data_IF_671047881379
#
_entry.id   IF_671047881379
#
_cell.length_a   1.000
_cell.length_b   1.000
_cell.length_c   1.000
_cell.angle_alpha   90.00
_cell.angle_beta   90.00
_cell.angle_gamma   90.00
#
_symmetry.space_group_name_H-M   'P 1'
#
loop_
_entity.id
_entity.type
_entity.pdbx_description
1 polymer ?
#
# COMPACT_ATOMS: atom_id res chain seq x y z
N UNK A 1 -5.30 44.27 54.54
CA UNK A 1 -5.81 42.97 53.26
C UNK A 1 -4.44 43.07 52.63
N UNK A 2 -4.21 41.81 52.47
CA UNK A 2 -3.04 40.95 52.11
C UNK A 2 -1.75 40.85 52.84
N UNK A 3 -1.90 39.95 53.10
CA UNK A 3 -0.36 39.53 53.71
C UNK A 3 -0.60 38.10 54.11
N UNK A 4 0.18 37.18 53.76
CA UNK A 4 0.67 35.68 54.01
C UNK A 4 -0.26 34.37 54.77
N UNK A 5 -0.28 33.34 53.63
CA UNK A 5 -0.47 32.39 54.12
C UNK A 5 0.56 31.57 52.61
N UNK A 6 1.28 30.89 53.06
CA UNK A 6 2.49 30.09 52.05
C UNK A 6 3.45 30.03 53.08
N UNK A 7 3.75 28.90 53.83
CA UNK A 7 4.68 28.08 54.72
C UNK A 7 3.82 27.22 55.18
N UNK A 8 4.10 25.73 55.15
CA UNK A 8 4.53 24.84 56.33
C UNK A 8 3.06 23.87 55.80
N UNK A 9 3.19 22.97 55.07
CA UNK A 9 3.32 21.38 55.57
C UNK A 9 4.27 20.50 55.01
N UNK A 10 5.23 20.31 55.53
CA UNK A 10 6.21 19.84 54.79
C UNK A 10 5.65 18.15 55.41
N UNK A 11 5.82 16.96 54.47
CA UNK A 11 5.90 15.47 54.46
C UNK A 11 5.02 14.91 55.12
N UNK A 12 4.36 13.52 54.67
CA UNK A 12 4.72 11.88 55.40
C UNK A 12 4.58 10.78 54.18
N UNK A 13 5.40 10.07 54.10
CA UNK A 13 4.36 8.80 53.74
C UNK A 13 4.18 8.70 51.52
N UNK A 14 5.42 8.33 51.19
CA UNK A 14 6.04 6.86 50.84
C UNK A 14 4.38 5.72 50.76
N UNK A 15 4.49 5.20 49.36
CA UNK A 15 4.91 3.83 49.23
C UNK A 15 3.73 2.93 48.97
N UNK A 16 3.26 2.79 47.57
CA UNK A 16 3.34 1.17 46.53
C UNK A 16 1.78 0.97 46.75
N UNK A 17 1.19 0.19 45.84
CA UNK A 17 0.84 -0.93 45.50
C UNK A 17 -0.47 -0.51 44.42
N UNK A 18 -0.75 -0.69 42.91
CA UNK A 18 -1.71 -1.41 41.90
C UNK A 18 -2.31 -0.81 41.18
N UNK A 19 -2.39 -0.10 39.98
CA UNK A 19 -2.46 -0.90 38.67
C UNK A 19 -4.18 -1.49 39.10
N UNK A 20 -4.89 -1.09 37.81
CA UNK A 20 -5.89 -1.73 37.04
C UNK A 20 -6.21 -0.74 35.47
N UNK A 21 -6.04 -1.16 34.63
CA UNK A 21 -6.59 -0.40 33.08
C UNK A 21 -6.51 0.15 32.53
N UNK A 22 -5.02 -0.61 31.70
CA UNK A 22 -4.42 0.02 30.59
C UNK A 22 -5.92 0.23 29.58
N UNK A 23 -6.09 1.49 29.02
CA UNK A 23 -6.49 2.00 27.73
C UNK A 23 -5.22 1.75 27.08
N UNK A 24 -4.54 1.27 26.70
CA UNK A 24 -3.33 1.78 25.22
C UNK A 24 -3.98 1.54 23.62
N UNK A 25 -4.70 2.89 23.77
CA UNK A 25 -4.40 3.41 22.37
C UNK A 25 -3.77 3.24 21.50
N UNK A 26 -2.99 2.24 20.74
CA UNK A 26 -1.92 1.46 20.02
C UNK A 26 -2.71 2.26 18.53
N UNK A 27 -2.25 3.65 18.39
CA UNK A 27 -1.97 4.32 17.58
C UNK A 27 -0.20 3.88 17.07
N UNK A 28 -0.16 2.96 16.51
CA UNK A 28 1.09 2.87 16.00
C UNK A 28 1.62 3.33 14.67
N UNK A 29 1.97 4.96 15.08
CA UNK A 29 2.18 5.68 14.24
C UNK A 29 3.85 5.19 13.73
N UNK A 30 3.72 4.34 12.41
CA UNK A 30 5.32 3.97 12.15
C UNK A 30 6.16 4.75 11.76
N UNK A 31 7.30 4.81 13.01
CA UNK A 31 8.46 5.62 12.51
C UNK A 31 9.28 4.62 11.39
N UNK A 32 9.06 5.02 10.13
CA UNK A 32 10.29 5.09 9.04
C UNK A 32 10.94 5.54 8.98
N UNK A 33 12.20 5.34 9.02
CA UNK A 33 13.58 5.49 9.47
C UNK A 33 13.94 5.87 7.42
N UNK A 34 13.99 7.11 7.54
CA UNK A 34 14.54 7.71 6.67
C UNK A 34 16.16 7.20 6.49
N UNK A 35 16.80 6.25 6.25
CA UNK A 35 17.81 5.72 5.70
C UNK A 35 18.86 6.39 5.01
N UNK A 36 19.04 7.50 4.40
CA UNK A 36 19.77 8.25 3.50
C UNK A 36 20.64 6.99 2.79
N UNK A 37 20.28 5.94 1.45
CA UNK A 37 20.61 5.59 0.79
C UNK A 37 21.88 6.31 -0.21
N UNK A 38 23.01 6.27 -0.76
CA UNK A 38 23.48 6.59 -1.72
C UNK A 38 22.62 6.60 -2.90
N UNK A 39 22.41 7.94 -3.58
CA UNK A 39 21.37 8.59 -4.89
C UNK A 39 21.84 7.03 -6.01
N UNK A 40 20.39 6.75 -5.67
CA UNK A 40 20.79 5.55 -6.82
C UNK A 40 20.96 6.26 -8.39
N UNK A 41 21.08 4.94 -9.44
CA UNK A 41 21.58 6.17 -10.84
C UNK A 41 20.28 7.17 -11.33
N UNK A 42 18.90 6.71 -11.10
CA UNK A 42 18.02 7.73 -11.01
C UNK A 42 17.55 9.03 -9.86
N UNK A 43 18.57 9.14 -9.23
CA UNK A 43 18.47 10.39 -8.55
C UNK A 43 17.28 10.45 -7.90
N UNK A 44 16.33 9.52 -7.31
CA UNK A 44 15.37 10.28 -6.55
C UNK A 44 15.64 9.14 -5.14
N UNK A 45 14.93 9.90 -3.93
CA UNK A 45 15.15 9.06 -2.19
C UNK A 45 14.54 7.63 -2.87
N UNK A 46 15.16 6.35 -2.86
CA UNK A 46 14.36 5.22 -2.48
C UNK A 46 13.83 5.62 -0.77
N UNK A 47 12.63 5.26 -0.83
CA UNK A 47 12.60 4.99 0.47
C UNK A 47 12.23 3.46 0.51
N UNK A 48 13.39 3.25 1.18
CA UNK A 48 13.32 1.54 1.19
C UNK A 48 12.89 0.94 2.51
N UNK A 49 10.95 0.61 2.01
CA UNK A 49 10.44 -0.17 2.90
C UNK A 49 10.66 -1.48 2.81
N UNK A 50 11.70 -2.57 3.12
CA UNK A 50 11.90 -3.78 2.88
C UNK A 50 11.06 -4.59 4.01
N UNK A 51 10.17 -4.14 4.80
CA UNK A 51 9.21 -4.94 5.88
C UNK A 51 8.14 -4.97 4.70
N UNK A 52 8.42 -6.73 4.58
CA UNK A 52 6.92 -7.15 3.79
C UNK A 52 6.11 -8.17 4.68
N UNK A 53 6.44 -7.57 5.86
CA UNK A 53 5.75 -8.42 7.22
C UNK A 53 4.30 -7.93 6.82
N UNK A 54 3.51 -7.33 5.73
CA UNK A 54 2.12 -7.10 6.03
C UNK A 54 1.62 -7.93 5.57
N UNK A 55 -0.04 -8.20 6.42
CA UNK A 55 -0.88 -8.40 6.16
C UNK A 55 -1.32 -9.09 4.88
N UNK A 56 -0.93 -8.36 3.90
CA UNK A 56 -1.76 -8.10 2.04
C UNK A 56 -0.53 -8.79 1.36
N UNK A 57 0.84 -9.56 1.73
CA UNK A 57 1.15 -10.25 1.13
C UNK A 57 1.31 -11.54 1.37
N UNK A 58 1.12 -12.05 -0.30
CA UNK A 58 0.82 -13.75 -0.21
C UNK A 58 2.78 -14.17 -0.84
N UNK A 59 2.66 -15.42 -0.48
CA UNK A 59 3.73 -16.21 -1.60
C UNK A 59 2.51 -17.02 -2.55
N UNK A 60 3.83 -16.62 -3.75
CA UNK A 60 3.47 -17.28 -4.96
C UNK A 60 2.95 -18.77 -5.08
N UNK A 61 2.43 -19.52 -5.48
CA UNK A 61 2.42 -21.12 -5.63
C UNK A 61 3.76 -21.47 -6.55
N UNK A 62 4.27 -22.47 -5.81
CA UNK A 62 5.21 -23.07 -7.13
C UNK A 62 4.34 -23.15 -8.34
N UNK A 63 5.18 -22.77 -9.73
CA UNK A 63 4.45 -23.34 -10.97
C UNK A 63 5.09 -24.52 -11.17
N UNK A 64 4.32 -25.52 -11.99
CA UNK A 64 4.45 -27.11 -12.32
C UNK A 64 5.95 -27.08 -13.19
N UNK A 65 7.10 -27.62 -13.42
CA UNK A 65 8.27 -27.32 -13.95
C UNK A 65 7.98 -27.86 -15.41
N UNK A 66 6.29 -28.91 -15.67
CA UNK A 66 6.36 -29.01 -17.38
C UNK A 66 5.37 -28.86 -17.23
N UNK A 67 5.03 -27.92 -18.36
CA UNK A 67 4.23 -27.05 -19.16
C UNK A 67 2.98 -28.06 -19.73
N UNK A 68 3.91 -28.71 -20.02
CA UNK A 68 2.82 -30.00 -20.87
C UNK A 68 1.48 -30.50 -19.84
N UNK A 69 1.76 -30.92 -18.47
CA UNK A 69 1.05 -31.75 -17.66
C UNK A 69 -0.77 -31.14 -17.57
N UNK A 70 -1.04 -31.80 -17.75
CA UNK A 70 -2.80 -31.96 -17.61
C UNK A 70 -3.21 -30.48 -16.22
N UNK A 71 -3.49 -29.15 -16.56
CA UNK A 71 -3.83 -28.37 -15.51
C UNK A 71 -4.71 -28.88 -14.39
N UNK A 72 -4.55 -28.59 -13.47
CA UNK A 72 -4.86 -29.05 -12.43
C UNK A 72 -6.07 -28.13 -12.26
N UNK A 73 -7.46 -28.56 -11.80
CA UNK A 73 -8.62 -28.00 -11.91
C UNK A 73 -8.42 -26.65 -10.63
N UNK A 74 -7.86 -26.48 -9.68
CA UNK A 74 -7.32 -25.48 -8.89
C UNK A 74 -6.61 -24.53 -9.66
N UNK A 75 -5.69 -25.08 -10.47
CA UNK A 75 -5.06 -23.98 -11.56
C UNK A 75 -6.10 -23.06 -12.25
N UNK A 76 -7.07 -24.07 -13.12
CA UNK A 76 -8.41 -23.50 -14.01
C UNK A 76 -8.73 -22.35 -13.08
N UNK A 77 -9.58 -22.36 -12.18
CA UNK A 77 -10.42 -21.87 -11.53
C UNK A 77 -10.06 -21.18 -10.94
N UNK A 78 -8.58 -20.87 -10.86
CA UNK A 78 -7.85 -19.56 -10.00
C UNK A 78 -8.39 -17.93 -10.47
N UNK A 79 -8.49 -18.28 -11.75
CA UNK A 79 -8.93 -16.64 -13.09
C UNK A 79 -10.49 -16.40 -12.33
N UNK A 80 -11.42 -17.61 -11.91
CA UNK A 80 -12.86 -16.79 -11.49
C UNK A 80 -12.75 -16.88 -9.90
N UNK A 81 -11.90 -17.28 -9.32
CA UNK A 81 -12.17 -17.33 -7.65
C UNK A 81 -11.46 -15.85 -7.31
N UNK A 82 -10.54 -14.92 -7.91
CA UNK A 82 -9.78 -14.12 -8.31
C UNK A 82 -9.67 -13.45 -9.44
N UNK A 83 -10.93 -13.07 -9.72
CA UNK A 83 -11.47 -12.41 -11.26
C UNK A 83 -10.50 -11.21 -11.66
N UNK A 84 -10.42 -10.32 -10.21
CA UNK A 84 -9.69 -8.63 -10.94
C UNK A 84 -8.18 -8.80 -10.38
N UNK A 85 -7.47 -8.33 -11.40
CA UNK A 85 -6.18 -7.99 -11.83
C UNK A 85 -5.72 -6.37 -11.55
N UNK A 86 -5.16 -6.01 -10.64
CA UNK A 86 -3.81 -5.00 -10.50
C UNK A 86 -2.91 -5.05 -11.66
N UNK A 87 -2.58 -4.28 -12.65
CA UNK A 87 -1.30 -3.70 -13.30
C UNK A 87 -1.20 -2.53 -12.70
N UNK A 88 0.18 -2.32 -12.48
CA UNK A 88 0.69 -0.88 -11.94
C UNK A 88 1.79 -0.97 -13.23
N UNK A 89 2.07 0.23 -14.24
CA UNK A 89 3.07 0.69 -14.67
C UNK A 89 3.65 1.69 -14.56
N UNK A 90 4.63 1.50 -14.18
CA UNK A 90 5.81 2.84 -13.76
C UNK A 90 6.45 3.24 -14.88
N UNK A 91 6.94 4.14 -15.52
CA UNK A 91 7.92 4.58 -16.48
C UNK A 91 8.76 5.86 -15.46
N UNK A 92 9.70 5.95 -16.45
CA UNK A 92 10.75 7.50 -16.01
C UNK A 92 9.70 8.99 -16.55
N UNK A 93 8.47 8.87 -17.33
CA UNK A 93 7.60 9.98 -17.56
C UNK A 93 6.24 10.28 -16.94
N UNK A 94 5.80 8.71 -17.21
CA UNK A 94 4.32 8.67 -16.36
C UNK A 94 4.16 7.42 -15.68
N UNK A 95 2.75 7.39 -14.77
CA UNK A 95 2.67 5.97 -14.01
C UNK A 95 1.15 6.18 -14.33
N UNK A 96 0.67 4.82 -14.82
CA UNK A 96 -0.44 4.23 -15.44
C UNK A 96 -1.05 3.03 -14.17
N UNK A 97 -1.69 2.89 -14.08
CA UNK A 97 -2.73 1.64 -12.84
C UNK A 97 -3.94 1.29 -13.73
N UNK A 98 -4.36 0.11 -13.59
CA UNK A 98 -5.36 -0.65 -13.95
C UNK A 98 -6.30 -1.69 -13.50
N UNK A 99 -7.10 -1.89 -13.75
CA UNK A 99 -8.02 -2.89 -12.92
C UNK A 99 -8.54 -3.61 -14.05
N UNK A 100 -8.12 -4.67 -14.02
CA UNK A 100 -8.57 -6.12 -15.20
C UNK A 100 -9.00 -7.07 -15.37
N UNK A 101 -10.45 -7.19 -15.53
CA UNK A 101 -11.17 -8.52 -15.29
C UNK A 101 -10.57 -9.71 -16.30
N UNK A 102 -10.29 -10.78 -15.16
CA UNK A 102 -9.08 -11.15 -16.62
C UNK A 102 -10.42 -12.68 -17.16
N UNK A 103 -11.51 -12.60 -16.71
CA UNK A 103 -12.46 -13.83 -17.56
C UNK A 103 -12.56 -12.87 -18.74
N UNK A 104 -13.04 -11.69 -18.69
CA UNK A 104 -13.77 -10.84 -19.65
C UNK A 104 -12.87 -10.29 -20.69
N UNK A 105 -11.36 -10.25 -19.93
CA UNK A 105 -10.71 -9.50 -20.67
C UNK A 105 -10.52 -7.76 -20.81
N UNK A 106 -11.74 -7.43 -19.99
CA UNK A 106 -12.21 -5.51 -20.14
C UNK A 106 -11.14 -5.31 -18.70
N UNK A 107 -10.73 -3.70 -19.46
CA UNK A 107 -10.38 -2.90 -18.09
C UNK A 107 -11.58 -2.37 -17.56
N UNK A 108 -11.50 -2.06 -16.11
CA UNK A 108 -12.85 -2.13 -15.28
C UNK A 108 -12.71 -0.37 -14.94
N UNK A 109 -11.08 -0.13 -14.74
CA UNK A 109 -10.80 0.93 -14.01
C UNK A 109 -9.47 1.57 -14.54
N UNK A 110 -9.60 2.63 -15.15
CA UNK A 110 -8.26 2.78 -15.45
C UNK A 110 -7.57 4.58 -14.98
N UNK A 111 -6.28 4.72 -14.47
CA UNK A 111 -5.70 5.63 -14.11
C UNK A 111 -4.29 6.23 -14.04
N UNK A 112 -4.40 6.89 -14.86
CA UNK A 112 -2.52 7.50 -15.29
C UNK A 112 -2.59 9.12 -15.31
N UNK A 113 -1.46 9.34 -15.15
CA UNK A 113 -0.80 10.61 -15.35
C UNK A 113 -1.22 11.32 -16.52
N UNK A 114 -1.51 11.10 -17.67
CA UNK A 114 -1.93 11.51 -18.46
C UNK A 114 -3.24 11.54 -18.87
N UNK A 115 -4.11 11.61 -17.81
CA UNK A 115 -5.43 11.80 -18.46
C UNK A 115 -5.57 13.12 -17.96
N UNK A 116 -6.38 13.82 -19.17
CA UNK A 116 -6.28 15.41 -18.83
C UNK A 116 -6.77 15.53 -17.02
N UNK A 117 -7.63 15.13 -16.48
CA UNK A 117 -7.77 15.61 -15.17
C UNK A 117 -7.11 15.64 -14.19
N UNK A 118 -6.24 14.61 -14.07
CA UNK A 118 -4.88 13.80 -12.89
C UNK A 118 -3.80 14.96 -13.95
N UNK A 119 -3.50 15.23 -14.65
CA UNK A 119 -2.58 16.02 -15.53
C UNK A 119 -3.02 17.62 -15.14
N UNK A 120 -4.27 17.70 -15.08
CA UNK A 120 -4.43 19.36 -14.30
C UNK A 120 -4.06 19.46 -13.07
N UNK A 121 -4.07 18.20 -12.27
CA UNK A 121 -3.34 18.27 -10.74
C UNK A 121 -2.48 18.28 -10.21
N UNK A 122 -1.82 17.69 -10.60
CA UNK A 122 -0.47 17.19 -9.92
C UNK A 122 0.49 18.25 -11.20
N UNK A 123 1.44 18.68 -10.10
CA UNK A 123 2.68 19.35 -10.46
C UNK A 123 3.93 18.62 -11.70
N UNK A 124 3.88 17.03 -11.02
CA UNK A 124 5.19 16.10 -11.52
C UNK A 124 4.88 14.66 -12.27
N UNK A 125 4.43 14.24 -12.79
CA UNK A 125 4.35 13.16 -13.60
C UNK A 125 4.34 11.62 -13.14
N UNK A 126 5.64 11.77 -12.76
CA UNK A 126 6.71 10.34 -11.86
C UNK A 126 6.48 10.02 -10.81
N UNK A 127 6.56 11.43 -9.86
CA UNK A 127 6.82 11.64 -8.43
C UNK A 127 5.90 11.04 -7.17
N UNK A 128 6.48 9.71 -6.40
CA UNK A 128 5.89 9.34 -5.34
C UNK A 128 4.03 10.33 -5.52
N UNK A 129 3.99 11.85 -4.72
CA UNK A 129 2.54 12.29 -4.80
C UNK A 129 1.91 11.69 -5.83
N UNK A 130 2.77 11.70 -7.26
CA UNK A 130 1.99 11.24 -8.15
C UNK A 130 1.07 9.86 -8.25
N UNK A 131 1.98 8.96 -7.56
CA UNK A 131 1.57 7.58 -7.21
C UNK A 131 0.56 7.13 -6.86
N UNK A 132 0.67 8.12 -5.41
CA UNK A 132 -0.56 8.09 -4.49
C UNK A 132 -1.75 8.75 -5.06
N UNK A 133 -1.52 9.83 -5.83
CA UNK A 133 -2.48 10.28 -6.66
C UNK A 133 -3.43 9.51 -7.49
N UNK A 134 -2.90 8.68 -7.83
CA UNK A 134 -3.06 8.16 -9.13
C UNK A 134 -3.78 6.84 -8.51
N UNK A 135 -3.33 5.99 -7.38
CA UNK A 135 -4.03 5.18 -6.64
C UNK A 135 -5.36 5.35 -5.71
N UNK A 136 -5.11 6.96 -5.28
CA UNK A 136 -6.72 7.39 -5.09
C UNK A 136 -7.75 7.27 -6.08
N UNK A 137 -7.58 7.63 -7.17
CA UNK A 137 -8.94 8.29 -7.99
C UNK A 137 -8.29 6.42 -9.09
N UNK A 138 -7.58 5.62 -8.65
CA UNK A 138 -8.05 4.36 -9.44
C UNK A 138 -9.56 3.83 -8.55
N UNK A 139 -8.79 3.87 -7.19
CA UNK A 139 -10.00 3.35 -5.81
C UNK A 139 -11.54 4.39 -6.24
N UNK A 140 -11.67 5.22 -6.84
CA UNK A 140 -12.73 5.42 -6.93
C UNK A 140 -13.61 5.19 -8.15
N UNK A 141 -12.57 4.80 -9.41
CA UNK A 141 -13.37 4.60 -10.65
C UNK A 141 -13.32 3.30 -10.27
N UNK A 142 -12.61 2.03 -9.36
CA UNK A 142 -12.85 1.03 -8.97
C UNK A 142 -14.22 1.21 -8.04
N UNK A 143 -14.62 1.75 -6.83
CA UNK A 143 -15.47 1.56 -6.26
C UNK A 143 -16.83 1.50 -6.75
N UNK A 144 -16.69 2.40 -7.70
CA UNK A 144 -18.09 3.00 -9.06
C UNK A 144 -18.51 1.73 -9.75
N UNK A 145 -17.61 1.09 -10.10
CA UNK A 145 -17.87 -0.25 -10.97
C UNK A 145 -17.94 -1.51 -10.10
N UNK A 146 -18.16 -1.08 -8.62
CA UNK A 146 -18.75 -2.42 -7.29
C UNK A 146 -17.31 -3.23 -7.84
N UNK A 147 -16.21 -2.69 -7.68
CA UNK A 147 -14.61 -4.11 -7.44
C UNK A 147 -14.06 -3.34 -6.01
N UNK A 148 -13.75 -4.36 -5.18
CA UNK A 148 -13.93 -4.08 -3.49
C UNK A 148 -12.60 -5.05 -3.86
N UNK A 149 -12.50 -5.48 -4.14
CA UNK A 149 -11.27 -6.74 -4.48
C UNK A 149 -10.22 -6.75 -5.69
N UNK A 150 -9.46 -7.16 -5.57
CA UNK A 150 -8.08 -6.98 -6.61
C UNK A 150 -6.84 -8.30 -5.92
N UNK A 151 -6.00 -8.64 -7.30
CA UNK A 151 -4.63 -9.39 -7.42
C UNK A 151 -4.38 -8.75 -7.66
N UNK A 152 -2.66 -8.49 -7.09
CA UNK A 152 -1.22 -7.68 -7.88
C UNK A 152 -0.30 -9.19 -7.88
N UNK A 153 -0.37 -9.12 -8.70
CA UNK A 153 1.35 -10.16 -9.13
C UNK A 153 2.14 -9.12 -10.01
N UNK A 154 3.15 -8.62 -9.33
CA UNK A 154 4.14 -8.06 -9.69
C UNK A 154 5.20 -8.57 -11.29
N UNK A 155 5.64 -7.67 -11.84
CA UNK A 155 6.12 -8.19 -13.05
C UNK A 155 7.73 -8.74 -12.66
N UNK A 156 7.86 -9.75 -13.52
CA UNK A 156 9.82 -10.29 -13.35
C UNK A 156 10.97 -9.46 -13.20
N UNK A 157 10.49 -8.05 -14.04
CA UNK A 157 11.10 -6.98 -14.22
C UNK A 157 11.47 -6.07 -12.56
N UNK A 158 9.71 -6.21 -11.87
CA UNK A 158 9.24 -4.85 -10.77
C UNK A 158 9.55 -5.80 -9.81
N UNK A 159 10.20 -4.68 -8.76
CA UNK A 159 10.35 -5.11 -7.15
C UNK A 159 9.27 -4.60 -6.55
N UNK A 160 8.33 -4.93 -5.34
CA UNK A 160 7.50 -4.52 -4.81
C UNK A 160 7.95 -3.42 -3.86
N UNK A 161 8.67 -2.13 -3.91
CA UNK A 161 9.13 -1.20 -3.66
C UNK A 161 9.06 0.34 -3.80
N UNK A 162 9.48 1.05 -3.41
CA UNK A 162 8.99 2.58 -3.37
C UNK A 162 7.89 3.16 -4.48
N UNK A 163 7.78 3.35 -5.72
CA UNK A 163 6.21 3.78 -6.56
C UNK A 163 5.14 2.83 -6.33
N UNK A 164 6.07 1.94 -6.91
CA UNK A 164 4.72 0.09 -6.46
C UNK A 164 4.09 0.21 -5.30
N UNK A 165 4.79 0.20 -4.36
CA UNK A 165 4.21 0.20 -2.73
C UNK A 165 3.33 1.27 -2.56
N UNK A 166 3.46 2.80 -3.14
CA UNK A 166 2.97 3.87 -2.85
C UNK A 166 1.78 3.50 -3.51
N UNK A 167 1.25 3.10 -5.32
CA UNK A 167 0.07 3.04 -5.46
C UNK A 167 -0.56 1.83 -4.74
N UNK A 168 0.21 0.79 -4.30
CA UNK A 168 -0.41 -0.31 -3.69
C UNK A 168 -1.38 0.04 -2.20
N UNK A 169 -0.42 0.62 -1.53
CA UNK A 169 -0.82 0.94 -0.41
C UNK A 169 -2.00 1.93 -0.39
N UNK A 170 -1.89 3.12 -1.25
CA UNK A 170 -3.30 3.59 -1.48
C UNK A 170 -4.60 3.77 -1.73
N UNK A 171 -4.25 2.46 -2.79
CA UNK A 171 -5.39 1.49 -2.98
C UNK A 171 -5.81 1.19 -1.62
N UNK A 172 -5.26 0.47 -0.61
CA UNK A 172 -5.47 0.01 0.28
C UNK A 172 -6.14 0.92 1.16
N UNK A 173 -5.53 2.30 1.47
CA UNK A 173 -6.01 3.58 2.32
C UNK A 173 -7.40 3.47 1.90
N UNK A 174 -7.48 2.78 0.77
CA UNK A 174 -9.19 4.30 -0.32
C UNK A 174 -9.61 2.88 0.19
N UNK A 175 -9.89 1.65 0.62
CA UNK A 175 -10.63 0.84 1.51
C UNK A 175 -10.80 -0.51 -0.13
N UNK A 176 -9.54 -0.16 -0.99
CA UNK A 176 -9.71 -1.99 -2.09
C UNK A 176 -8.90 -2.91 -1.22
N UNK A 177 -9.26 -4.03 -1.22
CA UNK A 177 -8.56 -5.10 -0.58
C UNK A 177 -7.52 -5.79 -1.82
N UNK A 178 -6.30 -5.67 -1.74
CA UNK A 178 -5.25 -5.80 -2.38
C UNK A 178 -4.33 -7.55 -2.20
N UNK A 179 -4.78 -8.67 -2.63
CA UNK A 179 -4.03 -9.63 -2.67
C UNK A 179 -2.38 -9.35 -3.50
N UNK A 180 -1.17 -8.93 -2.81
CA UNK A 180 0.01 -9.35 -3.40
C UNK A 180 0.70 -10.43 -3.30
N UNK A 181 0.98 -11.01 -5.05
CA UNK A 181 1.80 -11.97 -4.29
C UNK A 181 3.31 -11.70 -5.13
N UNK A 182 4.28 -11.83 -4.23
CA UNK A 182 5.58 -12.12 -4.41
C UNK A 182 6.06 -13.32 -4.37
N UNK A 183 6.66 -13.61 -5.32
CA UNK A 183 7.92 -14.26 -5.35
C UNK A 183 8.79 -14.66 -4.49
#
# INVERSE_FOLDING_TARGET
>A
MLKLVSHELYTRARNTIRSFLNAQISASVHSGQTRCSPRSFFGVEDFVDDDNSRPYTYQKGKKSKNPGKHISFKQRTGAFMEPFTLDVFISKRFVSASITHRVTCKQVAVAGTNSKDIKAMLKSRSDIPACLSVGRILADRAREADVYTTAYTPRDSDKFEGKIRAVVQSLIDSGIDVKVYLD
#
